data_IF_539482383368
#
_entry.id   IF_539482383368
#
_cell.length_a   1.000
_cell.length_b   1.000
_cell.length_c   1.000
_cell.angle_alpha   90.00
_cell.angle_beta   90.00
_cell.angle_gamma   90.00
#
_symmetry.space_group_name_H-M   'P 1'
#
loop_
_entity.id
_entity.type
_entity.pdbx_description
1 polymer ?
#
# COMPACT_ATOMS: atom_id res chain seq x y z
N UNK A 1 -4.36 19.43 -18.90
CA UNK A 1 -5.89 19.95 -19.37
C UNK A 1 -7.19 20.19 -18.40
N UNK A 2 -7.46 20.77 -17.48
CA UNK A 2 -8.22 20.47 -16.36
C UNK A 2 -9.83 21.14 -16.91
N UNK A 3 -10.64 19.89 -17.61
CA UNK A 3 -12.00 20.43 -17.51
C UNK A 3 -12.94 19.79 -16.09
N UNK A 4 -13.20 20.71 -15.53
CA UNK A 4 -14.33 21.18 -14.54
C UNK A 4 -15.43 20.53 -14.94
N UNK A 5 -15.75 19.07 -14.04
CA UNK A 5 -17.47 19.28 -13.83
C UNK A 5 -18.26 19.87 -13.04
N UNK A 6 -18.63 21.04 -13.93
CA UNK A 6 -19.60 21.89 -13.72
C UNK A 6 -21.44 21.00 -14.06
N UNK A 7 -21.70 20.88 -12.73
CA UNK A 7 -22.71 21.32 -12.29
C UNK A 7 -24.15 20.72 -12.86
N UNK A 8 -24.74 19.75 -12.26
CA UNK A 8 -26.47 19.78 -12.16
C UNK A 8 -26.94 20.62 -11.19
N UNK A 9 -27.43 22.44 -11.09
CA UNK A 9 -28.41 22.85 -10.42
C UNK A 9 -29.63 23.19 -11.19
N UNK A 10 -30.18 22.85 -12.40
CA UNK A 10 -30.93 23.38 -12.68
C UNK A 10 -32.57 22.54 -12.30
N UNK A 11 -32.87 21.29 -11.88
CA UNK A 11 -33.88 20.93 -11.64
C UNK A 11 -34.58 21.37 -10.48
N UNK A 12 -34.09 21.82 -9.47
CA UNK A 12 -34.35 22.00 -7.83
C UNK A 12 -35.09 23.70 -8.07
N UNK A 13 -34.31 24.09 -8.87
CA UNK A 13 -34.96 25.71 -8.48
C UNK A 13 -36.68 25.87 -9.28
N UNK A 14 -36.65 25.09 -10.45
CA UNK A 14 -38.08 24.74 -10.90
C UNK A 14 -38.87 24.44 -9.70
N UNK A 15 -38.91 23.26 -9.44
CA UNK A 15 -39.67 22.53 -8.24
C UNK A 15 -40.25 23.06 -7.09
N UNK A 16 -38.77 24.09 -6.80
CA UNK A 16 -39.04 25.11 -5.87
C UNK A 16 -40.22 26.06 -6.07
N UNK A 17 -40.45 26.86 -7.12
CA UNK A 17 -41.44 27.76 -7.63
C UNK A 17 -42.91 27.01 -7.79
N UNK A 18 -43.02 25.92 -8.06
CA UNK A 18 -44.03 25.17 -8.31
C UNK A 18 -44.59 24.91 -6.95
N UNK A 19 -43.91 24.32 -5.74
CA UNK A 19 -43.69 24.58 -4.80
C UNK A 19 -44.51 25.98 -3.98
N UNK A 20 -44.12 27.01 -4.12
CA UNK A 20 -44.53 28.15 -3.99
C UNK A 20 -45.80 28.63 -4.15
N UNK A 21 -46.01 28.55 -5.10
CA UNK A 21 -47.47 28.96 -5.82
C UNK A 21 -48.37 27.78 -5.58
N UNK A 22 -48.00 26.40 -5.04
CA UNK A 22 -49.25 26.07 -4.39
C UNK A 22 -49.59 26.42 -3.01
N UNK A 23 -48.74 26.56 -2.03
CA UNK A 23 -48.60 27.20 -0.90
C UNK A 23 -49.27 28.08 -0.62
N UNK A 24 -49.14 29.13 -1.58
CA UNK A 24 -49.82 30.54 -1.27
C UNK A 24 -51.64 30.52 -1.84
N UNK A 25 -52.35 29.45 -2.07
CA UNK A 25 -53.81 29.35 -2.88
C UNK A 25 -54.47 28.05 -1.11
N UNK A 26 -53.52 27.82 -0.26
CA UNK A 26 -54.31 26.97 0.77
C UNK A 26 -54.68 27.33 1.85
N UNK A 27 -55.99 27.49 2.51
CA UNK A 27 -56.35 27.57 3.96
C UNK A 27 -55.58 27.63 5.02
N UNK A 28 -55.51 28.49 6.30
CA UNK A 28 -54.35 28.52 6.66
C UNK A 28 -54.12 27.50 8.32
N UNK A 29 -54.61 26.79 8.49
CA UNK A 29 -54.33 26.11 9.73
C UNK A 29 -54.20 24.76 9.79
N UNK A 30 -54.77 24.19 8.94
CA UNK A 30 -54.80 22.16 9.39
C UNK A 30 -53.73 21.62 8.00
N UNK A 31 -53.47 22.42 7.06
CA UNK A 31 -53.01 21.68 5.70
C UNK A 31 -51.50 22.41 6.10
N UNK A 32 -50.94 23.19 7.11
CA UNK A 32 -49.15 23.88 7.65
C UNK A 32 -49.09 22.69 8.17
N UNK A 33 -49.75 22.12 9.20
CA UNK A 33 -49.10 21.25 10.05
C UNK A 33 -48.84 19.58 9.79
N UNK A 34 -50.15 19.34 8.77
CA UNK A 34 -49.43 18.11 7.79
C UNK A 34 -48.16 18.20 7.10
N UNK A 35 -48.17 19.57 6.13
CA UNK A 35 -46.99 19.36 5.30
C UNK A 35 -46.22 19.67 6.06
N UNK A 36 -45.94 20.11 7.51
CA UNK A 36 -44.49 20.18 8.60
C UNK A 36 -44.31 18.85 8.54
N UNK A 37 -45.27 18.22 9.09
CA UNK A 37 -45.36 16.50 9.43
C UNK A 37 -44.41 15.88 8.26
N UNK A 38 -45.13 16.09 6.76
CA UNK A 38 -44.51 15.10 5.51
C UNK A 38 -42.96 15.58 5.48
N UNK A 39 -42.82 17.24 5.76
CA UNK A 39 -41.49 17.40 5.35
C UNK A 39 -40.07 16.92 6.77
N UNK A 40 -40.73 17.04 7.21
CA UNK A 40 -40.54 16.28 8.91
C UNK A 40 -39.96 14.53 8.40
N UNK A 41 -40.94 13.85 8.32
CA UNK A 41 -40.80 12.16 7.82
C UNK A 41 -40.00 12.46 6.37
N UNK A 42 -40.12 13.48 5.51
CA UNK A 42 -39.27 13.44 4.15
C UNK A 42 -37.33 13.32 4.55
N UNK A 43 -37.61 14.37 5.82
CA UNK A 43 -36.30 14.74 6.27
C UNK A 43 -35.67 13.30 7.02
N UNK A 44 -37.11 12.59 7.44
CA UNK A 44 -36.18 11.16 8.44
C UNK A 44 -35.85 10.02 7.36
N UNK A 45 -36.64 10.11 6.26
CA UNK A 45 -36.31 9.09 5.08
C UNK A 45 -34.69 9.68 4.37
N UNK A 46 -34.65 10.80 4.66
CA UNK A 46 -33.26 11.14 3.78
C UNK A 46 -31.84 11.17 5.34
N UNK A 47 -32.48 11.33 5.81
CA UNK A 47 -30.93 10.68 7.37
C UNK A 47 -31.10 8.98 7.42
N UNK A 48 -31.49 8.56 6.72
CA UNK A 48 -30.66 7.27 5.95
C UNK A 48 -29.02 7.14 5.78
N UNK A 49 -28.53 7.65 7.27
CA UNK A 49 -26.73 7.58 7.30
C UNK A 49 -26.67 6.01 6.57
N UNK A 50 -26.29 5.56 5.71
CA UNK A 50 -25.89 4.62 5.37
C UNK A 50 -24.14 4.80 6.47
N UNK A 51 -24.65 4.21 7.81
CA UNK A 51 -23.59 4.14 8.60
C UNK A 51 -22.27 2.57 8.24
N UNK A 52 -21.76 3.53 7.40
CA UNK A 52 -20.39 2.78 7.42
C UNK A 52 -20.13 1.68 8.27
N UNK A 53 -19.92 0.58 7.79
CA UNK A 53 -20.40 -1.08 9.14
C UNK A 53 -18.72 -1.11 9.08
N UNK A 54 -18.45 -0.71 10.62
CA UNK A 54 -16.85 -0.68 11.23
C UNK A 54 -16.54 -1.97 11.80
N UNK A 55 -15.45 -2.65 11.50
CA UNK A 55 -15.54 -3.77 12.52
C UNK A 55 -15.63 -3.39 14.12
N UNK A 56 -16.43 -4.39 14.43
CA UNK A 56 -16.60 -4.33 15.64
C UNK A 56 -16.03 -6.15 16.85
N UNK A 57 -14.75 -5.51 17.11
CA UNK A 57 -14.63 -7.37 17.51
C UNK A 57 -15.73 -7.60 18.65
N UNK A 58 -15.96 -8.92 18.71
CA UNK A 58 -16.50 -9.81 20.14
C UNK A 58 -16.14 -9.44 21.54
N UNK A 59 -14.95 -9.85 20.90
CA UNK A 59 -14.19 -9.51 22.54
C UNK A 59 -12.76 -8.53 21.91
N UNK A 60 -12.05 -7.92 23.66
CA UNK A 60 -10.84 -7.65 23.14
C UNK A 60 -10.14 -7.42 24.24
N UNK A 61 -9.44 -8.39 24.20
CA UNK A 61 -8.27 -8.67 25.00
C UNK A 61 -7.66 -8.08 25.97
N UNK A 62 -7.32 -6.39 25.42
CA UNK A 62 -6.55 -5.56 26.16
C UNK A 62 -6.39 -4.49 25.86
N UNK A 63 -5.11 -3.79 25.77
CA UNK A 63 -5.14 -2.49 25.09
C UNK A 63 -3.27 -2.30 24.98
N UNK A 64 -3.02 -2.43 23.49
CA UNK A 64 -1.37 -1.77 23.85
C UNK A 64 -1.23 -0.46 23.42
N UNK A 65 0.04 -0.28 24.27
CA UNK A 65 0.21 0.99 24.16
C UNK A 65 1.91 1.08 23.32
N UNK A 66 1.55 2.26 22.13
CA UNK A 66 3.11 2.31 21.18
C UNK A 66 4.21 2.75 22.13
N UNK A 67 5.18 2.18 21.91
CA UNK A 67 6.56 2.36 22.78
C UNK A 67 7.67 3.03 22.12
N UNK A 68 7.26 3.71 21.35
CA UNK A 68 7.58 4.93 20.38
C UNK A 68 6.97 6.02 19.45
N UNK A 69 7.62 6.62 19.33
CA UNK A 69 7.37 7.68 18.43
C UNK A 69 8.34 8.83 17.76
N UNK A 70 7.93 8.77 16.47
CA UNK A 70 8.31 9.38 15.61
C UNK A 70 8.78 10.84 16.09
N UNK A 71 9.65 12.02 15.42
CA UNK A 71 9.85 13.12 15.87
C UNK A 71 8.59 13.79 14.52
N UNK A 72 8.67 13.79 13.65
CA UNK A 72 7.53 14.39 12.69
C UNK A 72 6.87 12.83 12.18
N UNK A 73 5.23 12.93 11.95
CA UNK A 73 4.76 12.19 11.54
C UNK A 73 4.81 11.98 10.13
N UNK A 74 4.14 10.41 9.42
CA UNK A 74 4.60 10.16 7.81
C UNK A 74 3.86 10.97 7.28
N UNK A 75 4.79 11.43 6.15
CA UNK A 75 3.88 12.24 4.67
C UNK A 75 3.64 11.12 3.97
N UNK A 76 4.28 10.33 3.44
CA UNK A 76 4.01 9.45 2.76
C UNK A 76 5.10 8.10 2.59
N UNK A 77 4.04 7.12 2.08
CA UNK A 77 5.36 5.62 1.96
C UNK A 77 4.95 5.19 0.59
N UNK A 78 5.61 4.31 0.17
CA UNK A 78 5.67 3.29 -1.13
C UNK A 78 6.37 1.84 -0.82
N UNK A 79 6.55 1.22 -1.07
CA UNK A 79 6.68 -0.39 -0.61
C UNK A 79 8.40 -0.81 0.32
N UNK A 80 9.13 0.20 -0.68
CA UNK A 80 10.59 -0.12 0.05
C UNK A 80 10.72 1.20 1.11
N UNK A 81 10.13 1.94 1.50
CA UNK A 81 10.23 2.99 2.18
C UNK A 81 9.28 3.86 2.80
N UNK A 82 8.86 4.94 3.73
CA UNK A 82 8.38 6.02 4.46
C UNK A 82 9.34 7.04 4.38
N UNK A 83 8.95 8.46 4.35
CA UNK A 83 9.40 9.55 4.26
C UNK A 83 8.33 10.23 5.23
N UNK A 84 9.13 10.86 6.23
CA UNK A 84 8.19 11.87 7.35
C UNK A 84 8.18 13.51 6.58
N UNK A 85 7.26 13.98 7.22
CA UNK A 85 7.03 15.42 6.92
C UNK A 85 8.55 16.63 7.90
N UNK A 86 9.59 15.85 8.12
CA UNK A 86 10.90 16.22 8.15
C UNK A 86 11.91 16.18 7.03
N UNK A 87 11.37 15.40 6.23
CA UNK A 87 12.11 14.25 5.21
C UNK A 87 13.00 13.71 5.71
N UNK A 88 12.97 13.05 6.86
CA UNK A 88 13.68 11.57 7.33
C UNK A 88 13.21 10.78 6.51
N UNK A 89 14.12 9.29 6.50
CA UNK A 89 13.20 8.55 5.60
C UNK A 89 13.29 6.96 6.93
N UNK A 90 12.28 6.47 6.60
CA UNK A 90 12.44 4.84 6.69
C UNK A 90 12.66 3.83 6.20
N UNK A 91 13.29 2.89 6.23
CA UNK A 91 13.59 1.81 5.65
C UNK A 91 13.11 0.60 5.89
N UNK A 92 13.13 -0.58 5.79
CA UNK A 92 13.16 -1.79 5.77
C UNK A 92 14.09 -2.39 7.09
N UNK A 93 14.93 -1.49 7.25
CA UNK A 93 15.86 -1.47 8.50
C UNK A 93 14.94 -0.43 9.58
N UNK A 94 14.38 0.21 9.15
CA UNK A 94 13.81 0.93 10.79
C UNK A 94 13.76 2.11 10.24
N UNK A 95 13.96 3.55 10.90
CA UNK A 95 14.62 4.92 10.98
C UNK A 95 15.90 5.24 10.41
N UNK A 96 16.36 5.73 10.11
CA UNK A 96 17.10 5.81 9.47
C UNK A 96 17.79 7.39 9.96
N UNK A 97 18.95 7.59 10.06
CA UNK A 97 19.48 9.71 10.36
C UNK A 97 19.89 10.22 9.49
N UNK A 98 18.87 9.70 7.93
CA UNK A 98 19.44 10.00 6.73
C UNK A 98 17.83 11.00 6.28
N UNK A 99 18.01 12.37 5.93
CA UNK A 99 17.48 13.01 5.45
C UNK A 99 17.31 13.23 3.86
N UNK A 100 16.06 13.07 2.90
CA UNK A 100 16.20 13.54 1.88
C UNK A 100 15.89 14.86 1.67
N UNK A 101 15.73 15.35 0.21
CA UNK A 101 15.41 16.79 -0.35
C UNK A 101 14.22 16.33 -0.01
N UNK A 102 13.50 17.98 -0.39
CA UNK A 102 12.02 17.80 -0.58
C UNK A 102 11.43 17.03 -1.71
N UNK A 103 12.00 17.25 -3.02
CA UNK A 103 11.48 16.47 -4.04
C UNK A 103 11.85 15.04 -4.13
N UNK A 104 12.65 14.97 -3.26
CA UNK A 104 13.21 13.06 -3.32
C UNK A 104 12.58 12.12 -2.68
N UNK A 105 12.72 10.94 -3.20
CA UNK A 105 11.63 9.67 -2.86
C UNK A 105 12.40 8.86 -2.47
N UNK A 106 13.12 8.29 -2.15
CA UNK A 106 13.72 6.32 -1.90
C UNK A 106 12.66 5.80 -2.86
N UNK A 107 12.73 4.87 -3.99
CA UNK A 107 12.42 3.94 -4.74
C UNK A 107 13.66 2.69 -4.34
N UNK A 108 14.77 2.48 -3.51
CA UNK A 108 15.14 1.60 -3.24
C UNK A 108 16.35 1.61 -2.65
N UNK A 109 16.86 0.84 -1.99
CA UNK A 109 17.58 1.26 -0.63
C UNK A 109 18.26 -0.48 -0.41
N UNK A 110 19.96 -0.20 -0.32
CA UNK A 110 20.84 -1.58 -0.08
C UNK A 110 21.99 -0.84 0.85
N UNK A 111 22.69 -2.01 1.06
CA UNK A 111 23.66 -1.45 2.29
C UNK A 111 25.20 -0.42 1.47
N UNK A 112 24.89 -0.32 0.36
CA UNK A 112 26.16 0.10 -0.52
C UNK A 112 25.54 1.58 -1.30
N UNK A 113 24.32 1.49 -1.71
CA UNK A 113 23.85 2.65 -2.30
C UNK A 113 21.97 3.00 -2.27
N UNK A 114 21.49 3.87 -2.39
CA UNK A 114 20.66 4.33 -2.08
C UNK A 114 19.93 5.24 -4.15
N UNK A 115 18.65 4.04 -4.61
CA UNK A 115 17.87 4.72 -5.64
C UNK A 115 16.95 6.12 -5.39
N UNK A 116 17.31 7.33 -5.56
CA UNK A 116 16.22 8.20 -5.10
C UNK A 116 15.49 8.64 -6.56
N UNK A 117 14.77 8.59 -6.37
CA UNK A 117 13.72 9.89 -7.94
C UNK A 117 14.43 11.64 -6.60
N UNK A 118 14.02 11.95 -8.00
CA UNK A 118 14.30 13.59 -7.57
C UNK A 118 13.63 14.37 -8.86
N UNK A 119 12.15 14.92 -8.54
CA UNK A 119 10.73 14.82 -9.24
C UNK A 119 10.32 14.04 -9.92
N UNK A 120 10.24 14.25 -11.39
CA UNK A 120 9.45 13.33 -11.82
C UNK A 120 11.02 12.89 -13.02
N UNK A 121 11.56 13.24 -13.55
CA UNK A 121 12.65 12.69 -14.44
C UNK A 121 14.20 12.78 -14.35
N UNK A 122 15.17 12.42 -12.96
CA UNK A 122 15.89 12.24 -12.63
C UNK A 122 15.81 11.15 -11.46
N UNK A 123 17.04 10.27 -11.68
CA UNK A 123 16.87 9.24 -10.91
C UNK A 123 18.59 9.25 -10.26
N UNK A 124 18.85 8.86 -9.08
CA UNK A 124 19.66 9.43 -8.62
C UNK A 124 20.37 8.54 -7.98
N UNK A 125 21.58 7.88 -7.87
CA UNK A 125 22.64 6.76 -7.25
C UNK A 125 23.23 7.27 -6.85
N UNK A 126 22.88 7.38 -4.93
CA UNK A 126 23.64 7.94 -4.19
C UNK A 126 24.33 7.36 -3.46
N UNK A 127 25.61 6.93 -3.11
CA UNK A 127 26.66 6.00 -2.66
C UNK A 127 26.18 6.44 -1.06
N UNK A 128 26.77 4.93 -0.68
CA UNK A 128 26.56 5.61 1.34
C UNK A 128 28.32 5.36 1.81
N UNK A 129 27.89 6.02 2.45
CA UNK A 129 29.53 6.31 3.14
C UNK A 129 28.78 5.76 4.92
N UNK A 130 29.79 5.11 5.46
CA UNK A 130 29.92 4.04 6.14
C UNK A 130 31.00 4.71 7.56
N UNK A 131 30.73 5.59 8.60
CA UNK A 131 32.19 5.95 9.42
C UNK A 131 31.78 5.57 10.74
N UNK A 132 32.50 5.22 11.25
CA UNK A 132 32.40 5.03 12.74
C UNK A 132 30.60 4.56 13.99
N UNK A 133 29.59 3.94 12.62
CA UNK A 133 28.10 3.32 12.85
C UNK A 133 27.56 4.38 12.40
N UNK A 134 27.71 5.38 11.83
CA UNK A 134 27.09 6.24 11.33
C UNK A 134 26.93 6.07 9.72
N UNK A 135 25.45 6.13 8.95
CA UNK A 135 25.78 5.82 7.86
C UNK A 135 25.27 7.20 7.13
N UNK A 136 25.59 7.73 6.11
CA UNK A 136 25.11 9.15 5.44
C UNK A 136 25.35 8.51 3.97
N UNK A 137 24.76 9.77 3.64
CA UNK A 137 24.83 9.90 1.76
C UNK A 137 25.60 10.37 1.24
N UNK A 138 26.50 9.59 0.66
CA UNK A 138 28.02 10.19 -0.40
C UNK A 138 27.36 11.39 -1.28
N UNK A 139 26.45 12.41 -1.32
CA UNK A 139 25.89 13.15 -2.34
C UNK A 139 27.08 13.62 -3.33
N UNK A 140 28.37 13.93 -3.10
CA UNK A 140 29.43 14.60 -3.87
C UNK A 140 29.43 13.60 -4.99
N UNK A 141 29.31 12.20 -4.70
CA UNK A 141 29.66 11.30 -5.65
C UNK A 141 28.44 10.63 -5.95
N UNK A 142 27.18 11.56 -5.68
CA UNK A 142 25.80 10.70 -6.36
C UNK A 142 26.36 10.82 -7.87
N UNK A 143 25.58 9.46 -9.01
CA UNK A 143 25.35 9.71 -10.13
C UNK A 143 24.12 9.63 -10.34
N UNK A 144 23.80 11.00 -11.61
CA UNK A 144 22.42 11.32 -11.89
C UNK A 144 22.19 10.51 -13.35
N UNK A 145 20.67 9.81 -13.76
CA UNK A 145 20.38 9.57 -14.81
C UNK A 145 18.97 10.25 -15.13
N UNK A 146 18.94 10.81 -16.22
CA UNK A 146 17.59 11.41 -17.02
C UNK A 146 16.96 10.62 -17.13
N UNK A 147 16.02 10.50 -16.78
CA UNK A 147 14.94 9.35 -17.35
C UNK A 147 13.29 10.52 -18.33
N UNK A 148 12.50 9.80 -19.40
CA UNK A 148 12.39 10.30 -20.05
C UNK A 148 10.22 10.58 -19.27
N UNK A 149 10.50 10.69 -17.82
CA UNK A 149 9.44 10.63 -17.35
C UNK A 149 9.10 10.16 -16.02
N UNK A 150 8.53 10.40 -14.75
CA UNK A 150 8.42 9.94 -13.61
C UNK A 150 8.71 8.49 -13.59
N UNK A 151 9.32 8.14 -12.36
CA UNK A 151 10.05 7.13 -12.06
C UNK A 151 9.36 6.15 -11.07
N UNK A 152 7.90 5.70 -10.84
CA UNK A 152 6.98 5.02 -9.93
C UNK A 152 8.04 3.79 -9.18
N UNK A 153 8.83 2.75 -9.82
CA UNK A 153 9.86 1.60 -9.05
C UNK A 153 11.39 1.72 -9.64
N UNK A 154 11.92 1.26 -8.87
CA UNK A 154 13.41 0.76 -9.76
C UNK A 154 13.95 -0.43 -8.53
N UNK A 155 15.04 -0.87 -8.57
CA UNK A 155 15.86 -1.77 -8.36
C UNK A 155 17.44 -2.04 -9.15
N UNK A 156 18.01 -1.87 -8.01
CA UNK A 156 19.77 -2.29 -8.35
C UNK A 156 20.36 -3.53 -8.08
N UNK A 157 20.98 -3.94 -9.31
CA UNK A 157 21.63 -5.25 -8.48
C UNK A 157 23.42 -4.90 -9.36
N UNK A 158 24.21 -5.04 -8.65
CA UNK A 158 25.96 -4.95 -9.02
C UNK A 158 25.57 -3.32 -9.72
N UNK A 159 26.14 -3.35 -11.26
CA UNK A 159 26.03 -2.28 -12.07
C UNK A 159 24.78 -1.87 -12.96
N UNK A 160 23.45 -2.73 -12.74
CA UNK A 160 22.72 -3.41 -13.38
C UNK A 160 21.07 -2.38 -12.72
N UNK A 161 20.57 -1.42 -13.40
CA UNK A 161 19.32 -0.63 -12.74
C UNK A 161 18.22 -0.91 -13.37
N UNK A 162 17.31 -1.43 -13.21
CA UNK A 162 16.06 -1.54 -13.78
C UNK A 162 14.94 -1.06 -13.09
N UNK A 163 14.05 -0.01 -13.79
CA UNK A 163 13.03 0.76 -13.47
C UNK A 163 11.89 0.90 -14.22
N UNK A 164 10.26 1.51 -13.54
CA UNK A 164 9.69 1.70 -14.39
C UNK A 164 8.98 2.91 -14.71
N UNK A 165 8.74 3.56 -15.59
CA UNK A 165 8.49 4.89 -15.47
C UNK A 165 6.57 4.50 -15.34
N UNK A 166 6.22 5.80 -15.15
CA UNK A 166 4.42 6.64 -15.04
C UNK A 166 3.87 6.42 -16.62
N UNK A 167 4.87 6.09 -17.30
CA UNK A 167 4.09 6.17 -18.76
C UNK A 167 4.16 4.75 -19.15
N UNK A 168 4.15 3.83 -18.00
CA UNK A 168 4.21 2.06 -18.12
C UNK A 168 5.80 2.02 -19.01
N UNK A 169 6.61 2.36 -19.14
CA UNK A 169 7.89 2.02 -19.75
C UNK A 169 9.09 1.49 -18.80
N UNK A 170 9.29 0.55 -19.31
CA UNK A 170 10.79 -0.49 -18.94
C UNK A 170 11.62 0.12 -19.12
N UNK A 171 12.61 0.19 -18.48
CA UNK A 171 14.13 0.68 -18.82
C UNK A 171 15.11 0.08 -18.23
N UNK A 172 15.97 -0.87 -18.47
CA UNK A 172 17.62 -1.20 -17.65
C UNK A 172 18.70 -0.82 -18.30
N UNK A 173 19.28 0.33 -17.46
CA UNK A 173 20.43 0.86 -17.06
C UNK A 173 21.54 0.23 -16.87
N UNK A 174 22.88 0.41 -17.78
CA UNK A 174 23.68 -0.67 -17.13
C UNK A 174 25.01 1.14 -17.17
N UNK A 175 25.42 1.02 -14.97
CA UNK A 175 26.43 1.71 -14.83
C UNK A 175 27.61 2.03 -15.48
N UNK A 176 27.98 0.74 -16.08
CA UNK A 176 29.37 0.50 -17.19
C UNK A 176 29.44 1.22 -18.19
N UNK A 177 28.47 0.87 -18.88
CA UNK A 177 28.23 1.45 -19.89
C UNK A 177 27.44 2.57 -20.16
N UNK A 178 27.53 3.23 -19.00
CA UNK A 178 26.37 4.25 -18.88
C UNK A 178 25.40 4.96 -20.01
N UNK A 179 24.34 3.59 -20.30
CA UNK A 179 23.60 4.06 -21.26
C UNK A 179 22.34 2.93 -20.72
N UNK A 180 21.54 3.17 -21.22
CA UNK A 180 20.27 2.35 -21.40
C UNK A 180 20.47 1.32 -21.96
N UNK A 181 20.24 -0.16 -21.68
CA UNK A 181 20.63 -1.25 -22.19
C UNK A 181 19.47 -1.86 -23.35
N UNK A 182 18.06 -1.49 -22.53
CA UNK A 182 16.62 -1.30 -23.16
C UNK A 182 15.53 -0.63 -22.16
N UNK A 183 14.72 -0.44 -23.14
CA UNK A 183 13.48 0.26 -23.36
C UNK A 183 12.47 -0.38 -24.19
N UNK A 184 11.39 -0.21 -23.14
CA UNK A 184 10.13 -0.57 -24.09
C UNK A 184 9.16 -0.18 -23.13
N UNK A 185 8.05 0.99 -24.15
CA UNK A 185 6.59 0.66 -23.79
C UNK A 185 5.70 -0.07 -23.69
N UNK A 186 4.98 -0.55 -22.60
CA UNK A 186 3.94 -1.60 -22.33
C UNK A 186 2.57 -0.60 -22.51
N UNK A 187 1.62 -0.94 -22.54
CA UNK A 187 0.32 -0.56 -22.56
C UNK A 187 -0.03 0.79 -22.00
N UNK A 188 -0.69 1.51 -22.72
CA UNK A 188 -1.64 2.90 -22.00
C UNK A 188 -2.17 2.43 -20.44
N UNK A 189 -2.28 3.00 -19.65
CA UNK A 189 -2.96 2.90 -18.23
C UNK A 189 -3.84 4.00 -17.84
N UNK A 190 -5.26 3.91 -17.49
CA UNK A 190 -5.81 4.63 -17.10
C UNK A 190 -5.63 5.28 -15.87
N UNK A 191 -5.53 4.65 -14.65
CA UNK A 191 -5.29 4.99 -13.46
C UNK A 191 -4.62 3.65 -13.15
N UNK A 192 -3.55 4.25 -11.62
CA UNK A 192 -3.07 3.40 -11.02
C UNK A 192 -3.12 3.10 -9.30
N UNK A 193 -2.97 2.59 -8.66
CA UNK A 193 -2.80 2.25 -7.11
C UNK A 193 -1.26 3.25 -6.66
N UNK A 194 -1.09 3.76 -5.69
CA UNK A 194 0.22 4.07 -5.11
C UNK A 194 0.75 3.11 -4.71
N UNK A 195 0.67 1.58 -4.44
CA UNK A 195 1.20 0.32 -4.03
C UNK A 195 1.94 0.23 -5.27
N UNK A 196 3.05 0.01 -5.75
CA UNK A 196 4.28 -0.41 -6.83
C UNK A 196 4.97 -1.39 -6.30
N UNK A 197 5.23 -2.39 -6.98
CA UNK A 197 5.91 -3.89 -6.86
C UNK A 197 7.60 -3.38 -7.87
N UNK A 198 8.68 -3.38 -7.15
CA UNK A 198 10.05 -2.99 -7.79
C UNK A 198 10.16 -4.30 -8.16
N UNK A 199 11.08 -3.87 -9.91
CA UNK A 199 11.89 -5.01 -10.61
C UNK A 199 12.27 -5.85 -10.11
N UNK A 200 12.47 -7.41 -10.21
CA UNK A 200 13.10 -8.21 -9.97
C UNK A 200 14.87 -8.58 -10.35
N UNK A 201 15.66 -7.95 -10.42
CA UNK A 201 16.74 -8.27 -11.21
C UNK A 201 17.81 -9.94 -10.89
N UNK A 202 18.00 -10.65 -11.51
CA UNK A 202 17.94 -12.02 -11.16
C UNK A 202 19.68 -12.06 -12.28
N UNK A 203 20.14 -13.15 -12.22
CA UNK A 203 21.73 -13.14 -12.28
C UNK A 203 21.81 -13.31 -14.25
N UNK A 204 20.73 -14.00 -14.87
CA UNK A 204 20.28 -13.65 -16.24
C UNK A 204 19.13 -12.73 -16.66
N UNK A 205 18.19 -12.42 -15.99
CA UNK A 205 16.74 -12.15 -16.12
C UNK A 205 16.68 -10.90 -15.58
N UNK A 206 15.65 -10.01 -15.95
CA UNK A 206 14.99 -8.88 -15.37
C UNK A 206 13.49 -9.20 -15.07
N UNK A 207 12.47 -9.59 -14.32
CA UNK A 207 11.38 -9.41 -14.13
C UNK A 207 10.71 -8.30 -13.95
N UNK A 208 10.43 -7.53 -14.94
CA UNK A 208 9.36 -6.43 -14.58
C UNK A 208 7.91 -6.57 -13.96
N UNK A 209 7.92 -5.94 -12.93
CA UNK A 209 6.46 -5.45 -12.69
C UNK A 209 5.64 -4.26 -13.60
N UNK A 210 4.65 -4.56 -14.79
CA UNK A 210 4.13 -3.47 -15.35
C UNK A 210 2.89 -2.50 -14.67
N UNK A 211 2.39 -1.76 -14.88
CA UNK A 211 1.19 -1.09 -14.87
C UNK A 211 0.00 -1.36 -15.44
N UNK A 212 -0.06 -2.08 -16.06
CA UNK A 212 -0.97 -2.69 -16.82
C UNK A 212 -1.26 -4.47 -15.99
N UNK A 213 -0.89 -4.94 -15.34
CA UNK A 213 -1.18 -5.94 -14.83
C UNK A 213 -0.12 -7.06 -15.47
N UNK A 214 0.74 -7.03 -16.03
CA UNK A 214 1.62 -8.13 -17.02
C UNK A 214 3.06 -7.78 -15.78
N UNK A 215 3.67 -9.35 -15.87
CA UNK A 215 5.10 -9.69 -16.09
C UNK A 215 5.94 -9.37 -17.30
N UNK A 216 6.63 -8.89 -17.51
CA UNK A 216 7.43 -8.45 -18.89
C UNK A 216 8.91 -9.21 -18.10
N UNK A 217 9.46 -10.05 -18.92
CA UNK A 217 10.57 -11.04 -18.43
C UNK A 217 11.46 -10.62 -19.81
N UNK A 218 12.98 -10.16 -18.82
CA UNK A 218 13.88 -9.44 -20.08
C UNK A 218 14.73 -10.84 -19.66
N UNK A 219 15.41 -10.65 -20.98
CA UNK A 219 17.48 -11.79 -20.82
C UNK A 219 18.18 -10.08 -20.81
N UNK A 220 19.05 -9.80 -19.66
CA UNK A 220 20.01 -9.14 -19.30
C UNK A 220 20.99 -8.64 -20.48
N UNK A 221 21.18 -10.28 -21.32
CA UNK A 221 22.66 -10.18 -22.42
C UNK A 221 21.98 -10.02 -23.89
N UNK A 222 20.83 -9.89 -24.12
CA UNK A 222 20.00 -9.95 -25.27
C UNK A 222 19.54 -8.54 -25.66
N UNK A 223 19.10 -8.16 -24.12
CA UNK A 223 18.26 -6.72 -24.12
C UNK A 223 16.90 -6.79 -24.75
N UNK A 224 16.35 -8.50 -24.70
CA UNK A 224 14.74 -8.40 -25.18
C UNK A 224 13.61 -9.25 -24.31
N UNK A 225 12.81 -8.99 -24.53
CA UNK A 225 11.62 -9.50 -24.07
C UNK A 225 11.42 -10.92 -24.16
N UNK A 226 11.64 -12.15 -23.28
CA UNK A 226 11.66 -13.77 -22.84
C UNK A 226 10.61 -14.06 -22.59
N UNK A 227 9.46 -13.60 -21.98
CA UNK A 227 7.89 -13.81 -21.39
C UNK A 227 7.34 -12.45 -20.91
N UNK A 228 6.04 -12.65 -21.39
CA UNK A 228 4.92 -11.61 -21.00
C UNK A 228 3.99 -12.33 -20.81
N UNK A 229 3.91 -12.50 -19.26
CA UNK A 229 2.73 -12.87 -18.32
C UNK A 229 1.86 -12.14 -17.99
N UNK A 230 0.50 -12.72 -18.34
CA UNK A 230 -0.85 -11.95 -18.05
C UNK A 230 -1.29 -12.11 -16.32
N UNK A 231 -1.21 -11.18 -15.29
CA UNK A 231 -1.58 -11.55 -14.08
C UNK A 231 -2.91 -10.93 -13.92
N UNK A 232 -3.15 -10.39 -14.74
CA UNK A 232 -4.99 -9.60 -14.70
C UNK A 232 -5.09 -8.64 -15.57
N UNK A 233 -6.31 -8.20 -16.28
CA UNK A 233 -6.70 -7.81 -17.62
C UNK A 233 -7.62 -6.70 -16.93
N UNK A 234 -7.48 -6.34 -15.89
CA UNK A 234 -8.57 -4.90 -15.12
C UNK A 234 -8.06 -3.96 -16.46
N UNK A 235 -8.91 -3.07 -16.54
CA UNK A 235 -8.65 -1.46 -17.10
C UNK A 235 -8.32 -0.15 -15.86
N UNK A 236 -8.29 -0.59 -14.82
CA UNK A 236 -8.42 0.31 -13.58
C UNK A 236 -7.45 -0.68 -12.59
N UNK A 237 -6.79 0.50 -11.63
CA UNK A 237 -6.04 -0.35 -10.69
C UNK A 237 -5.33 -1.38 -10.65
N UNK A 238 -4.66 -2.02 -11.92
CA UNK A 238 -3.80 -3.32 -12.65
C UNK A 238 -3.25 -3.04 -12.16
N UNK A 239 -1.99 -2.49 -11.75
CA UNK A 239 -0.39 -2.42 -11.66
C UNK A 239 0.06 -3.05 -10.60
N UNK A 240 0.88 -4.03 -11.00
CA UNK A 240 1.82 -5.16 -10.31
C UNK A 240 1.88 -4.16 -9.01
N UNK A 241 0.90 -4.78 -7.53
CA UNK A 241 1.54 -4.19 -6.34
C UNK A 241 2.48 -5.03 -5.39
N UNK A 242 2.84 -6.33 -5.88
CA UNK A 242 3.97 -7.59 -5.26
C UNK A 242 4.39 -8.14 -6.57
N UNK A 243 5.60 -8.24 -5.78
CA UNK A 243 6.29 -9.50 -6.46
C UNK A 243 7.82 -9.58 -5.68
N UNK A 244 7.66 -10.91 -5.73
CA UNK A 244 8.93 -11.49 -5.09
C UNK A 244 9.14 -12.47 -5.49
N UNK A 245 10.72 -12.75 -6.33
CA UNK A 245 10.69 -14.24 -6.45
C UNK A 245 12.20 -15.14 -5.38
N UNK A 246 11.97 -15.72 -4.97
CA UNK A 246 13.01 -16.88 -4.63
C UNK A 246 13.18 -18.16 -5.01
N UNK A 247 14.28 -18.46 -5.65
CA UNK A 247 14.71 -19.26 -6.12
C UNK A 247 14.14 -19.15 -7.30
N UNK A 248 13.30 -20.58 -7.80
CA UNK A 248 12.85 -20.43 -9.07
C UNK A 248 11.13 -20.64 -9.14
N UNK A 249 11.04 -19.52 -8.15
CA UNK A 249 9.65 -19.73 -7.48
C UNK A 249 9.35 -18.24 -7.39
N UNK A 250 8.26 -18.15 -8.27
CA UNK A 250 7.57 -16.14 -8.35
C UNK A 250 6.57 -16.28 -7.69
N UNK A 251 5.97 -15.50 -6.82
CA UNK A 251 4.57 -14.53 -5.96
C UNK A 251 4.65 -13.48 -6.72
N UNK A 252 3.27 -12.99 -7.22
CA UNK A 252 3.24 -11.96 -8.18
C UNK A 252 1.49 -11.46 -7.50
N UNK A 253 1.16 -10.20 -7.31
CA UNK A 253 -0.63 -9.99 -7.14
C UNK A 253 -0.47 -8.03 -7.83
N UNK A 254 -1.80 -8.27 -8.49
CA UNK A 254 -2.34 -6.98 -8.09
C UNK A 254 -3.50 -7.18 -7.47
N UNK A 255 -4.56 -5.71 -7.27
CA UNK A 255 -5.47 -5.49 -6.22
C UNK A 255 -6.63 -6.67 -6.25
N UNK A 256 -6.34 -7.36 -7.27
CA UNK A 256 -7.62 -8.09 -8.00
C UNK A 256 -7.14 -9.89 -8.32
N UNK A 257 -6.07 -10.29 -8.27
CA UNK A 257 -5.69 -11.36 -7.89
C UNK A 257 -4.12 -12.06 -7.91
N UNK A 258 -4.10 -13.04 -7.54
CA UNK A 258 -2.87 -13.92 -6.55
C UNK A 258 -2.11 -14.75 -8.17
N UNK A 259 -0.93 -14.50 -8.69
CA UNK A 259 -0.53 -15.29 -9.65
C UNK A 259 0.81 -15.67 -8.85
N UNK A 260 0.82 -17.01 -9.35
CA UNK A 260 2.60 -17.41 -8.86
C UNK A 260 2.77 -18.81 -10.02
N UNK A 261 3.90 -18.54 -10.33
CA UNK A 261 4.91 -19.12 -11.03
C UNK A 261 5.84 -20.29 -10.24
N UNK A 262 5.53 -21.84 -9.64
CA UNK A 262 6.31 -22.78 -9.10
C UNK A 262 6.54 -23.62 -10.36
N UNK A 263 8.12 -23.91 -10.19
CA UNK A 263 8.84 -24.75 -11.08
C UNK A 263 8.44 -25.14 -12.52
N UNK A 264 7.84 -24.14 -12.71
CA UNK A 264 7.35 -23.57 -14.37
C UNK A 264 5.37 -23.84 -14.54
N UNK A 265 4.96 -24.24 -13.72
CA UNK A 265 3.88 -24.39 -13.18
C UNK A 265 3.33 -23.17 -13.18
N UNK A 266 2.26 -22.38 -13.27
CA UNK A 266 1.15 -21.50 -13.37
C UNK A 266 0.28 -21.57 -12.35
N UNK A 267 0.02 -20.85 -11.54
CA UNK A 267 -1.51 -21.14 -10.85
C UNK A 267 -2.16 -19.21 -10.76
N UNK A 268 -3.04 -19.21 -10.39
CA UNK A 268 -4.02 -18.21 -10.48
C UNK A 268 -5.01 -18.16 -9.50
N UNK A 269 -5.67 -16.82 -8.76
CA UNK A 269 -6.53 -16.79 -7.67
C UNK A 269 -7.04 -15.69 -7.73
N UNK A 270 -7.89 -15.22 -8.44
CA UNK A 270 -9.04 -14.01 -8.02
C UNK A 270 -9.10 -13.48 -6.15
N UNK A 271 -8.98 -12.28 -6.23
CA UNK A 271 -9.07 -12.29 -4.66
C UNK A 271 -8.98 -10.57 -5.05
N UNK A 272 -9.90 -9.88 -4.14
CA UNK A 272 -9.59 -8.66 -3.76
C UNK A 272 -8.62 -8.21 -2.79
N UNK A 273 -7.68 -8.05 -3.01
CA UNK A 273 -6.27 -8.01 -2.51
C UNK A 273 -5.77 -6.33 -1.50
N UNK A 274 -5.80 -6.19 -0.28
CA UNK A 274 -5.74 -4.95 0.38
C UNK A 274 -4.07 -5.11 0.84
N UNK A 275 -3.34 -6.20 1.21
CA UNK A 275 -2.33 -6.20 1.15
C UNK A 275 -1.94 -8.10 1.41
N UNK A 276 -0.51 -8.43 0.88
CA UNK A 276 -0.09 -9.94 0.41
C UNK A 276 1.30 -10.12 0.99
N UNK A 277 1.91 -10.98 1.37
CA UNK A 277 3.00 -11.38 1.95
C UNK A 277 3.52 -12.76 1.62
N UNK A 278 4.58 -13.08 1.03
CA UNK A 278 5.24 -14.43 1.01
C UNK A 278 6.12 -14.74 1.49
N UNK A 279 6.34 -15.60 2.34
CA UNK A 279 7.51 -16.17 3.82
C UNK A 279 8.57 -17.13 3.13
N UNK A 280 8.04 -17.54 1.65
CA UNK A 280 8.92 -18.38 1.15
C UNK A 280 8.39 -19.83 0.85
N UNK A 281 7.12 -19.97 1.89
CA UNK A 281 6.98 -21.58 1.99
C UNK A 281 5.03 -21.05 2.02
N UNK A 282 4.33 -19.91 2.57
CA UNK A 282 3.38 -19.38 2.57
C UNK A 282 2.99 -18.24 2.12
N UNK A 283 1.44 -17.86 1.15
CA UNK A 283 1.47 -16.73 0.56
C UNK A 283 0.37 -15.90 1.86
N UNK A 284 0.31 -15.25 2.42
CA UNK A 284 -0.53 -14.42 3.59
C UNK A 284 -1.58 -13.41 2.69
N UNK A 285 -2.60 -13.47 2.61
CA UNK A 285 -3.09 -12.50 1.93
C UNK A 285 -4.28 -11.79 2.89
N UNK A 286 -4.49 -10.46 2.93
CA UNK A 286 -5.44 -9.50 3.64
C UNK A 286 -6.54 -9.11 2.31
N UNK A 287 -7.76 -9.58 2.58
CA UNK A 287 -8.56 -9.49 1.61
C UNK A 287 -9.50 -7.55 2.23
N UNK A 288 -10.08 -7.22 0.91
CA UNK A 288 -10.98 -6.58 1.38
C UNK A 288 -12.14 -6.31 1.96
N UNK A 289 -12.46 -7.52 2.11
CA UNK A 289 -13.77 -7.72 2.65
C UNK A 289 -13.24 -8.76 4.30
N UNK A 290 -12.15 -8.22 4.68
CA UNK A 290 -11.70 -8.35 6.18
C UNK A 290 -11.22 -9.80 6.20
N UNK A 291 -11.10 -10.69 5.76
CA UNK A 291 -10.64 -11.72 5.65
C UNK A 291 -9.45 -12.10 5.14
N UNK A 292 -8.77 -13.14 6.46
CA UNK A 292 -7.29 -13.26 6.00
C UNK A 292 -6.73 -14.54 5.62
N UNK A 293 -6.35 -15.08 4.84
CA UNK A 293 -5.70 -15.94 4.17
C UNK A 293 -4.63 -16.42 4.17
N UNK A 294 -4.26 -17.86 4.20
CA UNK A 294 -3.32 -18.27 4.30
C UNK A 294 -3.37 -19.60 2.80
N UNK A 295 -2.73 -19.14 2.14
CA UNK A 295 -2.20 -20.20 0.78
C UNK A 295 -0.84 -21.29 0.69
N UNK A 296 -0.72 -22.39 0.38
CA UNK A 296 0.65 -22.63 -0.43
C UNK A 296 0.93 -22.36 -1.52
N UNK A 297 1.87 -22.07 -1.84
CA UNK A 297 2.95 -22.20 -3.59
C UNK A 297 1.54 -21.83 -4.78
N UNK A 298 0.30 -23.17 -4.51
CA UNK A 298 -0.19 -23.11 -5.69
C UNK A 298 -1.55 -22.66 -5.30
N UNK A 299 -2.07 -21.84 -4.55
CA UNK A 299 -3.20 -20.95 -4.32
C UNK A 299 -4.24 -21.85 -3.72
N UNK A 300 -3.58 -23.08 -3.08
CA UNK A 300 -4.62 -23.55 -2.51
C UNK A 300 -4.96 -23.08 -1.46
N UNK A 301 -6.14 -22.81 -0.72
CA UNK A 301 -6.00 -22.30 0.52
C UNK A 301 -6.36 -23.58 2.12
N UNK A 302 -5.11 -22.80 2.60
CA UNK A 302 -4.80 -23.70 3.50
C UNK A 302 -5.75 -23.47 4.92
N UNK A 303 -5.59 -22.15 4.85
CA UNK A 303 -6.51 -21.54 6.23
C UNK A 303 -7.36 -20.41 6.67
N UNK A 304 -8.40 -19.82 6.57
CA UNK A 304 -8.78 -18.46 6.61
C UNK A 304 -9.53 -18.01 7.50
N UNK A 305 -9.53 -16.67 8.05
CA UNK A 305 -10.49 -16.18 9.22
C UNK A 305 -11.15 -14.85 8.60
N UNK A 306 -12.47 -14.77 8.87
CA UNK A 306 -12.83 -13.48 8.57
C UNK A 306 -13.53 -12.44 10.03
N UNK A 307 -13.12 -11.52 9.72
CA UNK A 307 -13.12 -10.12 10.42
C UNK A 307 -13.66 -9.30 9.64
N UNK A 308 -15.22 -9.33 9.93
CA UNK A 308 -16.64 -8.46 8.82
C UNK A 308 -16.52 -6.99 9.11
N UNK A 309 -16.16 -6.15 7.76
CA UNK A 309 -15.91 -4.77 7.56
C UNK A 309 -14.73 -4.27 8.64
N UNK A 310 -13.38 -5.54 8.73
CA UNK A 310 -12.09 -4.62 9.10
C UNK A 310 -11.66 -4.11 8.19
N UNK A 311 -11.14 -3.35 8.03
CA UNK A 311 -10.02 -2.58 6.95
C UNK A 311 -8.77 -2.75 7.48
N UNK A 312 -8.09 -4.01 7.51
CA UNK A 312 -6.49 -4.60 7.54
C UNK A 312 -5.94 -3.94 7.02
N UNK A 313 -4.60 -3.80 7.26
CA UNK A 313 -3.38 -3.44 6.40
C UNK A 313 -2.50 -3.46 7.25
N UNK A 314 -1.10 -3.76 6.82
CA UNK A 314 0.11 -4.69 7.08
C UNK A 314 0.20 -6.25 7.29
N UNK A 315 1.09 -6.89 7.09
CA UNK A 315 1.29 -8.21 7.24
C UNK A 315 2.41 -8.46 7.63
N UNK A 316 3.06 -8.42 9.42
CA UNK A 316 4.11 -8.82 10.26
C UNK A 316 4.46 -9.95 10.57
N UNK A 317 4.78 -10.79 10.26
CA UNK A 317 4.96 -12.56 10.78
C UNK A 317 6.03 -12.38 11.49
N UNK A 318 5.88 -13.05 12.99
CA UNK A 318 6.95 -12.97 13.48
C UNK A 318 6.20 -14.20 14.69
N UNK A 319 7.01 -14.99 15.65
CA UNK A 319 7.46 -16.01 16.58
C UNK A 319 6.24 -17.05 16.30
N UNK A 320 5.45 -17.43 14.68
CA UNK A 320 4.28 -17.78 14.65
C UNK A 320 3.11 -17.41 14.67
N UNK A 321 3.14 -15.93 14.56
CA UNK A 321 1.99 -15.05 14.97
C UNK A 321 2.08 -14.50 13.37
N UNK A 322 0.74 -13.81 12.78
CA UNK A 322 0.60 -12.88 12.15
C UNK A 322 0.06 -11.75 12.53
N UNK A 323 0.38 -10.51 12.33
CA UNK A 323 -0.11 -9.37 13.03
C UNK A 323 -0.39 -7.84 12.11
N UNK A 324 -1.78 -7.66 12.11
CA UNK A 324 -2.13 -6.82 11.49
C UNK A 324 -2.74 -5.96 12.00
N UNK A 325 -3.11 -4.64 11.41
CA UNK A 325 -3.62 -3.25 11.80
C UNK A 325 -5.41 -3.60 10.96
N UNK A 326 -6.01 -3.23 12.13
CA UNK A 326 -7.11 -2.38 11.23
C UNK A 326 -7.73 -1.32 11.56
N UNK A 327 -8.15 -0.95 10.51
CA UNK A 327 -7.71 0.78 10.38
C UNK A 327 -8.88 1.55 10.61
N UNK A 328 -9.90 1.11 10.29
CA UNK A 328 -11.45 1.60 10.83
C UNK A 328 -11.73 1.64 12.41
N UNK A 329 -11.27 0.97 13.52
CA UNK A 329 -11.29 0.90 15.16
C UNK A 329 -10.48 0.80 15.61
N UNK A 330 -8.84 0.96 14.51
CA UNK A 330 -7.32 0.92 15.33
C UNK A 330 -7.33 -0.02 16.81
N UNK A 331 -7.65 -1.49 16.25
CA UNK A 331 -7.10 -2.47 16.67
C UNK A 331 -6.45 -3.19 16.04
N UNK A 332 -5.17 -3.82 16.44
CA UNK A 332 -4.13 -4.52 16.91
C UNK A 332 -4.93 -5.95 16.60
N UNK A 333 -4.76 -6.87 15.07
CA UNK A 333 -4.96 -8.35 15.74
C UNK A 333 -3.91 -9.40 15.25
N UNK A 334 -4.01 -9.71 16.38
CA UNK A 334 -2.98 -10.89 16.26
C UNK A 334 -3.38 -12.60 15.91
N UNK A 335 -2.67 -13.18 15.01
CA UNK A 335 -3.62 -14.23 14.80
C UNK A 335 -2.36 -15.13 14.14
N UNK A 336 -2.63 -16.67 15.33
CA UNK A 336 -1.98 -17.41 15.61
C UNK A 336 -1.84 -18.64 14.40
N UNK A 337 -0.72 -18.51 13.94
CA UNK A 337 -0.64 -19.34 12.24
C UNK A 337 -0.61 -20.72 12.73
N UNK A 338 -0.35 -21.30 13.91
CA UNK A 338 -0.57 -22.28 14.41
C UNK A 338 -2.50 -23.46 13.63
N UNK A 339 -3.38 -22.29 14.35
CA UNK A 339 -4.49 -22.82 14.60
C UNK A 339 -5.89 -22.00 13.77
N UNK A 340 -5.12 -20.83 13.51
CA UNK A 340 -5.68 -19.49 12.88
C UNK A 340 -6.74 -18.73 13.84
N UNK A 341 -6.43 -19.70 15.10
CA UNK A 341 -7.58 -18.27 16.19
C UNK A 341 -6.42 -16.90 16.68
N UNK A 342 -7.57 -16.00 16.26
CA UNK A 342 -6.68 -14.80 16.68
C UNK A 342 -7.78 -14.10 17.93
N UNK A 343 -6.47 -12.61 18.57
CA UNK A 343 -6.68 -11.99 19.47
C UNK A 343 -6.75 -10.60 19.17
N UNK A 344 -7.86 -9.90 19.75
CA UNK A 344 -7.81 -8.54 19.12
C UNK A 344 -7.40 -7.39 20.16
N UNK A 345 -6.61 -6.70 20.20
CA UNK A 345 -6.35 -5.50 21.37
C UNK A 345 -6.31 -3.81 20.48
N UNK A 346 -6.80 -3.07 21.62
CA UNK A 346 -7.27 -1.91 21.31
C UNK A 346 -6.17 -1.28 21.25
N UNK A 347 -5.28 -0.30 19.69
CA UNK A 347 -4.26 0.17 20.49
C UNK A 347 -4.34 2.11 20.69
N UNK A 348 -3.39 2.34 21.89
CA UNK A 348 -4.17 3.92 22.76
C UNK A 348 -3.30 4.81 21.65
N UNK A 349 -3.76 5.55 20.97
CA UNK A 349 -3.83 6.34 20.09
C UNK A 349 -3.65 8.23 20.99
N UNK A 350 -4.03 8.32 22.21
CA UNK A 350 -4.23 9.38 22.57
C UNK A 350 -5.39 10.70 23.07
N UNK A 351 -5.36 11.55 23.08
CA UNK A 351 -6.94 12.37 22.60
C UNK A 351 -6.80 12.42 21.26
N UNK A 352 -5.80 12.34 20.28
CA UNK A 352 -6.14 12.67 19.29
C UNK A 352 -6.94 11.80 18.73
N UNK A 353 -8.02 12.84 18.07
CA UNK A 353 -9.59 11.80 17.56
C UNK A 353 -8.70 11.15 16.22
N UNK A 354 -9.20 9.79 16.48
CA UNK A 354 -9.05 8.98 15.36
C UNK A 354 -9.44 9.03 13.75
N UNK A 355 -10.54 9.68 14.37
CA UNK A 355 -11.50 9.32 13.38
C UNK A 355 -11.83 10.62 12.32
N UNK A 356 -10.69 11.64 12.24
CA UNK A 356 -11.10 11.95 11.29
C UNK A 356 -9.65 12.69 9.79
N UNK A 357 -8.77 11.89 10.49
CA UNK A 357 -7.35 11.67 9.58
C UNK A 357 -7.17 10.88 8.66
N UNK A 358 -6.70 11.14 7.79
CA UNK A 358 -5.73 10.01 6.39
C UNK A 358 -5.01 9.53 7.24
N UNK A 359 -4.96 8.04 7.83
CA UNK A 359 -3.74 7.34 8.00
C UNK A 359 -3.24 7.30 7.20
N UNK A 360 -1.87 7.62 7.32
CA UNK A 360 -0.34 6.75 6.95
C UNK A 360 0.24 6.04 7.84
N UNK A 361 0.44 4.79 7.19
CA UNK A 361 1.51 3.64 7.34
C UNK A 361 2.45 3.42 6.82
N UNK A 362 3.47 2.19 7.44
CA UNK A 362 4.51 2.13 6.90
C UNK A 362 4.91 0.71 8.08
N UNK A 363 5.42 -0.18 7.49
CA UNK A 363 5.79 -1.20 8.56
C UNK A 363 7.08 -2.08 7.56
N UNK A 364 7.71 -2.59 8.64
CA UNK A 364 9.07 -3.34 8.42
C UNK A 364 8.58 -4.84 9.42
N UNK A 365 9.48 -5.95 8.81
CA UNK A 365 9.75 -6.93 9.03
C UNK A 365 9.19 -7.20 10.69
N UNK A 366 9.35 -5.97 11.69
CA UNK A 366 9.22 -5.82 12.91
C UNK A 366 8.49 -5.06 13.68
N UNK A 367 7.89 -3.84 12.90
CA UNK A 367 7.78 -2.28 13.64
C UNK A 367 7.02 -1.91 12.34
N UNK A 368 5.56 -1.42 13.01
CA UNK A 368 4.38 -0.85 12.53
C UNK A 368 4.40 0.71 13.12
N UNK A 369 4.46 1.39 11.85
CA UNK A 369 4.95 2.69 11.92
C UNK A 369 2.95 3.58 11.65
N UNK A 370 2.47 4.54 12.47
CA UNK A 370 1.56 4.93 11.94
C UNK A 370 1.36 6.28 12.32
N UNK A 371 1.38 6.88 11.05
CA UNK A 371 1.39 8.89 11.44
C UNK A 371 3.01 8.63 12.26
N UNK A 372 2.69 9.35 13.65
CA UNK A 372 3.83 9.78 14.21
C UNK A 372 4.15 8.40 15.46
N UNK A 373 3.32 7.44 15.69
CA UNK A 373 3.59 6.35 16.49
C UNK A 373 4.71 5.00 16.07
N UNK A 374 5.09 4.44 16.80
CA UNK A 374 5.90 3.41 16.59
C UNK A 374 5.38 2.09 17.42
N UNK A 375 4.71 0.98 17.04
CA UNK A 375 5.04 -0.24 17.79
C UNK A 375 6.26 -0.96 17.15
N UNK A 376 6.76 -1.67 18.15
CA UNK A 376 7.78 -1.95 18.05
C UNK A 376 7.50 -3.44 18.67
N UNK A 377 7.52 -4.22 17.77
CA UNK A 377 6.69 -6.18 18.23
C UNK A 377 8.19 -6.35 19.47
N UNK A 378 9.43 -6.43 18.99
CA UNK A 378 10.42 -6.89 19.63
C UNK A 378 10.39 -6.63 21.24
N UNK A 379 10.24 -4.74 21.47
CA UNK A 379 9.61 -4.67 22.75
C UNK A 379 8.10 -4.83 23.14
N UNK A 380 7.19 -5.00 22.44
CA UNK A 380 5.76 -5.08 23.04
C UNK A 380 5.64 -6.84 23.05
N UNK A 381 6.20 -7.80 22.37
CA UNK A 381 5.78 -9.39 22.98
C UNK A 381 6.91 -9.52 24.55
N UNK A 382 7.84 -8.98 24.45
CA UNK A 382 8.53 -9.36 25.65
C UNK A 382 7.97 -8.93 27.15
N UNK A 383 6.74 -7.36 26.97
CA UNK A 383 6.65 -6.85 27.90
C UNK A 383 4.76 -7.84 28.14
N UNK A 384 4.20 -8.34 26.85
CA UNK A 384 3.06 -9.24 27.40
C UNK A 384 3.03 -10.42 28.09
N UNK A 385 4.40 -10.63 27.28
CA UNK A 385 5.06 -12.29 27.85
C UNK A 385 5.26 -12.10 29.33
N UNK A 386 5.88 -11.02 30.21
CA UNK A 386 5.77 -10.80 31.31
C UNK A 386 5.22 -10.37 32.39
N UNK A 387 3.99 -10.04 31.57
CA UNK A 387 2.85 -9.61 32.18
C UNK A 387 2.12 -10.72 32.42
N UNK A 388 1.84 -11.26 31.32
CA UNK A 388 0.79 -13.00 31.60
C UNK A 388 1.36 -14.10 32.64
N UNK A 389 2.84 -13.89 32.94
CA UNK A 389 3.56 -14.37 34.25
C UNK A 389 2.93 -14.12 35.47
N UNK A 390 2.92 -12.63 35.73
CA UNK A 390 2.27 -12.41 36.92
C UNK A 390 0.86 -13.16 37.06
#
# INVERSE_FOLDING_TARGET
MYQTLTSYPIHISKTLHIFKHILDNLKPNFIKVSYCMIICLLLVFYSGCDSQKDFKPEHIQGKIEFNGKLEKPLASSNQASAKLKNNAVITENGLSNITLNENENLLYANSKQWLVSNGCAELLIIPLLQDNNTISLDRPNAKTIATKGCIVSASIKDNLIAGVLASNTLFLYDLTKDSFNFQTKEESIYAISSKHANPVILDTLIVFPTLDGRLNTIDIAQGKSVKNIIVNTEKFLNNIIYLKVKQDELVSATHKRIYTLIRGESYGKELEIRDIYFDGTHIYALSLNGTIYQFDKTLATLQSVKLPYANLNGIIIKDNHLYTFDNSGGYLIDLSLKDFSYEVFKLKFGMDRWFSKRVTMFYTQNILYINDKILDFDKTLNKIMNENKK
#
